data_IF_702636634474
#
_entry.id   IF_702636634474
#
_cell.length_a   1.000
_cell.length_b   1.000
_cell.length_c   1.000
_cell.angle_alpha   90.00
_cell.angle_beta   90.00
_cell.angle_gamma   90.00
#
_symmetry.space_group_name_H-M   'P 1'
#
loop_
_entity.id
_entity.type
_entity.pdbx_description
1 polymer ?
#
# COMPACT_ATOMS: atom_id res chain seq x y z
N UNK A 1 -13.04 -30.63 26.59
CA UNK A 1 -13.35 -31.14 25.04
C UNK A 1 -13.09 -31.26 24.22
N UNK A 2 -12.78 -31.96 22.87
CA UNK A 2 -11.37 -31.68 22.34
C UNK A 2 -11.93 -30.68 21.48
N UNK A 3 -10.95 -29.72 21.37
CA UNK A 3 -10.52 -28.56 20.39
C UNK A 3 -10.94 -28.88 18.88
N UNK A 4 -11.92 -28.27 18.21
CA UNK A 4 -12.59 -28.55 16.61
C UNK A 4 -11.03 -28.47 15.69
N UNK A 5 -10.52 -29.46 14.79
CA UNK A 5 -9.46 -28.83 13.80
C UNK A 5 -9.60 -27.19 13.43
N UNK A 6 -9.13 -26.40 13.86
CA UNK A 6 -8.86 -25.12 13.21
C UNK A 6 -8.46 -25.12 11.86
N UNK A 7 -9.78 -25.10 10.51
CA UNK A 7 -9.67 -25.25 9.51
C UNK A 7 -8.48 -24.87 8.44
N UNK A 8 -7.29 -25.15 8.81
CA UNK A 8 -6.48 -24.32 7.56
C UNK A 8 -6.73 -24.82 6.26
N UNK A 9 -8.24 -23.31 6.47
CA UNK A 9 -8.64 -23.02 4.78
C UNK A 9 -7.33 -22.40 4.27
N UNK A 10 -6.64 -23.51 3.69
CA UNK A 10 -5.57 -23.71 2.25
C UNK A 10 -6.55 -22.12 1.37
N UNK A 11 -5.92 -21.17 1.51
CA UNK A 11 -5.47 -19.71 0.94
C UNK A 11 -4.78 -19.67 -0.92
N UNK A 12 -5.06 -21.09 -0.70
CA UNK A 12 -4.31 -21.41 -2.24
C UNK A 12 -5.46 -20.83 -3.65
N UNK A 13 -6.73 -21.27 -3.49
CA UNK A 13 -8.02 -21.77 -4.46
C UNK A 13 -8.18 -20.33 -4.78
N UNK A 14 -7.70 -19.34 -3.95
CA UNK A 14 -8.82 -18.05 -4.58
C UNK A 14 -7.99 -17.12 -5.83
N UNK A 15 -6.82 -17.19 -5.76
CA UNK A 15 -5.89 -16.09 -6.43
C UNK A 15 -5.92 -15.98 -7.34
N UNK A 16 -6.27 -17.62 -8.47
CA UNK A 16 -5.86 -18.23 -9.82
C UNK A 16 -6.24 -17.28 -11.39
N UNK A 17 -6.19 -15.79 -10.93
CA UNK A 17 -7.09 -14.97 -11.88
C UNK A 17 -6.85 -13.52 -12.18
N UNK A 18 -5.25 -13.37 -11.77
CA UNK A 18 -4.34 -12.29 -11.91
C UNK A 18 -2.89 -12.33 -11.75
N UNK A 19 -2.25 -11.86 -12.70
CA UNK A 19 -0.67 -12.53 -12.77
C UNK A 19 0.34 -11.82 -11.82
N UNK A 20 0.04 -11.74 -10.71
CA UNK A 20 0.66 -11.28 -9.45
C UNK A 20 0.44 -12.33 -8.39
N UNK A 21 1.78 -13.12 -8.39
CA UNK A 21 2.34 -13.79 -7.20
C UNK A 21 2.06 -13.27 -6.08
N UNK A 22 0.63 -12.96 -4.99
CA UNK A 22 1.43 -12.52 -4.14
C UNK A 22 1.74 -13.90 -3.02
N UNK A 23 3.02 -13.32 -2.76
CA UNK A 23 3.64 -13.73 -2.23
C UNK A 23 3.70 -13.16 -0.83
N UNK A 24 3.65 -13.87 0.45
CA UNK A 24 3.87 -13.09 1.90
C UNK A 24 5.27 -12.34 2.33
N UNK A 25 6.08 -11.75 0.86
CA UNK A 25 7.26 -11.50 0.93
C UNK A 25 7.28 -10.15 0.36
N UNK A 26 5.84 -9.50 0.52
CA UNK A 26 6.25 -8.12 0.24
C UNK A 26 4.87 -7.31 0.82
N UNK A 27 5.53 -5.82 1.37
CA UNK A 27 4.84 -4.85 2.10
C UNK A 27 3.69 -4.35 1.42
N UNK A 28 2.57 -4.57 1.24
CA UNK A 28 1.33 -3.95 0.64
C UNK A 28 0.79 -2.86 1.40
N UNK A 29 1.18 -2.38 2.25
CA UNK A 29 0.94 -1.47 2.93
C UNK A 29 2.19 -0.94 4.26
N UNK A 30 2.35 0.02 4.52
CA UNK A 30 3.28 1.11 5.36
C UNK A 30 2.97 0.47 6.99
N UNK A 31 1.84 0.87 7.18
CA UNK A 31 1.42 0.53 8.62
C UNK A 31 -0.19 -0.01 8.56
N UNK A 32 -0.34 -0.93 9.24
CA UNK A 32 -1.53 -1.57 9.19
C UNK A 32 -2.34 -1.16 11.07
N UNK A 33 -3.18 -0.68 11.48
CA UNK A 33 -4.12 -0.87 12.09
C UNK A 33 -5.46 -1.50 12.51
N UNK A 34 -5.50 -1.88 13.89
CA UNK A 34 -6.83 -2.48 13.87
C UNK A 34 -7.78 -2.11 15.14
N UNK A 35 -9.06 -1.42 14.68
CA UNK A 35 -9.70 -1.04 16.05
C UNK A 35 -10.64 -1.74 16.43
N UNK A 36 -10.58 -2.53 17.33
CA UNK A 36 -12.11 -2.92 18.25
C UNK A 36 -13.28 -1.63 17.98
N UNK A 37 -14.23 -1.38 17.53
CA UNK A 37 -15.60 -0.77 17.50
C UNK A 37 -16.57 -1.71 18.23
N UNK A 38 -16.69 -2.57 18.45
CA UNK A 38 -17.42 -3.60 19.27
C UNK A 38 -18.73 -3.80 18.44
N UNK A 39 -18.75 -3.40 17.56
CA UNK A 39 -19.92 -4.16 16.46
C UNK A 39 -18.95 -5.21 14.95
N UNK A 40 -17.67 -4.17 14.28
CA UNK A 40 -16.85 -4.72 12.90
C UNK A 40 -15.53 -4.12 13.56
N UNK A 41 -15.00 -5.09 13.47
CA UNK A 41 -13.56 -4.76 13.69
C UNK A 41 -13.14 -3.85 12.24
N UNK A 42 -12.43 -2.75 12.43
CA UNK A 42 -12.24 -1.65 11.28
C UNK A 42 -10.48 -1.86 11.15
N UNK A 43 -10.25 -2.49 10.21
CA UNK A 43 -8.51 -2.65 9.69
C UNK A 43 -8.54 -1.04 8.91
N UNK A 44 -7.09 -0.50 9.23
CA UNK A 44 -6.65 0.68 8.42
C UNK A 44 -5.22 0.77 7.85
N UNK A 45 -5.24 0.37 6.75
CA UNK A 45 -4.26 0.40 6.02
C UNK A 45 -3.66 1.42 5.56
N UNK A 46 -2.49 1.93 5.63
CA UNK A 46 -1.55 3.06 5.73
C UNK A 46 -0.62 2.93 4.60
N UNK A 47 -0.65 3.67 3.64
CA UNK A 47 0.33 4.07 2.51
C UNK A 47 1.03 5.76 3.16
N UNK A 48 2.30 5.27 3.18
CA UNK A 48 3.09 6.91 3.41
C UNK A 48 3.86 7.17 2.45
N UNK A 49 4.27 8.28 2.02
CA UNK A 49 4.83 8.99 0.85
C UNK A 49 5.92 10.09 1.67
N UNK A 50 7.17 10.13 1.50
CA UNK A 50 7.49 10.60 2.01
C UNK A 50 8.07 11.56 1.21
N UNK A 51 8.30 11.31 -0.03
CA UNK A 51 8.91 12.08 -1.34
C UNK A 51 7.77 12.15 -2.14
N UNK A 52 7.90 13.35 -3.17
CA UNK A 52 6.56 13.13 -4.57
C UNK A 52 5.67 12.58 -4.35
N UNK A 53 4.60 12.44 -5.32
CA UNK A 53 3.35 12.31 -5.52
C UNK A 53 3.32 10.83 -5.45
N UNK A 54 2.17 10.05 -5.19
CA UNK A 54 1.84 9.44 -5.79
C UNK A 54 1.79 9.12 -7.74
N UNK A 55 2.46 8.05 -8.16
CA UNK A 55 2.24 7.85 -9.27
C UNK A 55 0.81 6.70 -9.58
N UNK A 56 0.64 7.10 -11.30
CA UNK A 56 -0.49 6.07 -11.41
C UNK A 56 -0.22 4.43 -11.31
N UNK A 57 0.77 4.49 -11.63
CA UNK A 57 1.41 3.24 -11.57
C UNK A 57 1.68 2.42 -10.40
N UNK A 58 1.80 2.94 -9.48
CA UNK A 58 2.18 3.48 -7.98
C UNK A 58 0.99 2.51 -7.29
N UNK A 59 0.27 3.35 -7.95
CA UNK A 59 -1.12 3.13 -7.12
C UNK A 59 -2.00 2.03 -7.49
N UNK A 60 -2.36 2.00 -9.00
CA UNK A 60 -2.83 0.61 -9.88
C UNK A 60 -2.28 -0.43 -9.62
N UNK A 61 -0.97 -1.09 -9.32
CA UNK A 61 0.03 -2.19 -9.01
C UNK A 61 -0.59 -2.32 -7.22
N UNK A 62 -0.47 -1.27 -6.87
CA UNK A 62 -0.97 -1.77 -5.06
C UNK A 62 -2.26 -1.82 -4.87
N UNK A 63 -3.31 -1.25 -5.81
CA UNK A 63 -4.25 -1.15 -5.63
C UNK A 63 -4.64 -2.94 -5.83
N UNK A 64 -4.59 -3.47 -7.22
CA UNK A 64 -4.99 -4.45 -7.88
C UNK A 64 -4.00 -5.93 -6.92
N UNK A 65 -3.52 -5.51 -6.43
CA UNK A 65 -2.82 -6.77 -5.06
C UNK A 65 -3.64 -6.59 -3.89
N UNK A 66 -3.93 -5.11 -3.44
CA UNK A 66 -5.10 -4.81 -2.86
C UNK A 66 -6.41 -5.94 -2.49
N UNK A 67 -7.04 -5.47 -3.89
CA UNK A 67 -8.25 -6.17 -4.42
C UNK A 67 -8.43 -7.64 -4.23
N UNK A 68 -7.06 -8.43 -4.99
CA UNK A 68 -6.96 -9.24 -4.61
C UNK A 68 -6.59 -10.45 -3.24
N UNK A 69 -6.74 -9.69 -2.38
CA UNK A 69 -6.13 -9.88 -0.79
C UNK A 69 -7.77 -9.38 -0.34
N UNK A 70 -8.28 -8.30 -0.94
CA UNK A 70 -9.27 -7.93 0.02
C UNK A 70 -11.07 -8.33 -0.46
N UNK A 71 -10.81 -8.42 -1.49
CA UNK A 71 -12.23 -8.70 -2.70
C UNK A 71 -12.54 -10.07 -1.49
N UNK A 72 -11.88 -11.26 -1.43
CA UNK A 72 -12.19 -12.72 -1.09
C UNK A 72 -12.75 -12.32 0.47
N UNK A 73 -12.28 -11.62 1.66
CA UNK A 73 -12.62 -11.38 2.72
C UNK A 73 -14.08 -10.67 2.67
N UNK A 74 -14.10 -10.07 1.75
CA UNK A 74 -15.65 -9.10 1.72
C UNK A 74 -16.53 -10.11 1.51
N UNK A 75 -15.85 -11.07 0.46
CA UNK A 75 -17.40 -12.09 -0.38
C UNK A 75 -17.29 -13.09 0.93
N UNK A 76 -17.00 -13.46 2.09
CA UNK A 76 -16.75 -14.54 2.72
C UNK A 76 -17.33 -14.41 3.82
N UNK A 77 -18.56 -13.08 4.26
CA UNK A 77 -19.41 -13.03 5.51
C UNK A 77 -18.81 -13.21 6.74
N UNK A 78 -17.67 -12.41 6.45
CA UNK A 78 -16.77 -12.19 8.01
C UNK A 78 -16.81 -10.77 7.78
N UNK A 79 -17.63 -9.67 9.42
CA UNK A 79 -17.50 -8.68 8.88
C UNK A 79 -16.50 -7.72 9.53
N UNK A 80 -15.66 -7.38 8.44
CA UNK A 80 -14.12 -6.44 8.76
C UNK A 80 -14.79 -5.42 7.75
N UNK A 81 -14.37 -4.21 8.73
CA UNK A 81 -14.64 -3.18 7.54
C UNK A 81 -13.14 -2.71 7.08
N UNK A 82 -12.91 -2.22 5.66
CA UNK A 82 -11.37 -1.53 5.61
C UNK A 82 -11.45 -0.05 5.26
N UNK A 83 -10.81 0.37 5.84
CA UNK A 83 -10.11 1.96 5.19
C UNK A 83 -8.87 1.96 4.39
N UNK A 84 -8.26 2.58 3.27
CA UNK A 84 -7.08 2.73 3.09
C UNK A 84 -6.83 4.42 3.04
N UNK A 85 -5.60 4.96 3.95
CA UNK A 85 -4.97 5.95 4.30
C UNK A 85 -3.99 6.01 3.27
N UNK A 86 -4.16 7.01 2.55
CA UNK A 86 -3.04 8.03 1.87
C UNK A 86 -2.71 9.11 2.63
N UNK A 87 -1.27 8.54 2.76
CA UNK A 87 -0.41 10.03 3.79
C UNK A 87 0.61 10.56 2.98
N UNK A 88 0.38 11.86 2.59
CA UNK A 88 1.57 12.04 1.54
C UNK A 88 2.19 13.41 2.17
N UNK A 89 3.51 13.35 2.32
CA UNK A 89 4.54 14.60 2.65
C UNK A 89 3.74 16.18 2.67
N UNK A 90 2.98 16.33 1.53
CA UNK A 90 2.46 17.36 0.99
C UNK A 90 0.30 17.06 0.51
N UNK A 91 -0.08 17.74 1.43
CA UNK A 91 -1.82 17.73 0.98
C UNK A 91 -1.53 17.27 -0.56
N UNK A 92 -1.38 17.63 -1.41
CA UNK A 92 -1.54 18.05 -2.98
C UNK A 92 -0.68 16.48 -2.99
N UNK A 93 -0.25 15.78 -2.57
CA UNK A 93 0.70 14.54 -2.67
C UNK A 93 -0.49 13.46 -2.31
N UNK A 94 -1.34 13.33 -1.12
CA UNK A 94 -2.20 12.69 -0.50
C UNK A 94 -3.54 12.71 -1.30
N UNK A 95 -3.33 14.17 -1.77
CA UNK A 95 -4.77 14.66 -2.21
C UNK A 95 -4.91 13.19 -3.78
N UNK A 96 -3.73 13.70 -4.54
CA UNK A 96 -3.91 13.25 -5.86
C UNK A 96 -3.52 11.63 -5.66
N UNK A 97 -2.78 10.93 -4.56
CA UNK A 97 -3.40 9.20 -4.64
C UNK A 97 -5.04 8.83 -4.23
N UNK A 98 -5.63 10.00 -3.67
CA UNK A 98 -7.32 9.66 -3.01
C UNK A 98 -7.48 9.72 -4.59
N UNK A 99 -7.44 10.43 -5.33
CA UNK A 99 -8.21 10.84 -6.49
C UNK A 99 -7.67 9.82 -7.83
N UNK A 100 -6.60 9.24 -7.94
CA UNK A 100 -5.99 7.83 -8.67
C UNK A 100 -6.73 6.71 -7.83
N UNK A 101 -6.86 6.68 -6.65
CA UNK A 101 -7.70 5.27 -6.13
C UNK A 101 -8.83 5.52 -6.71
N UNK A 102 -9.74 6.80 -6.46
CA UNK A 102 -11.46 6.32 -6.70
C UNK A 102 -11.39 6.32 -8.41
N UNK A 103 -10.54 6.59 -9.10
CA UNK A 103 -10.58 6.60 -10.43
C UNK A 103 -10.20 5.12 -10.70
N UNK A 104 -9.66 4.23 -9.93
CA UNK A 104 -9.25 2.63 -10.20
C UNK A 104 -10.53 2.08 -9.70
N UNK A 105 -10.99 2.19 -8.67
CA UNK A 105 -12.16 2.02 -8.14
C UNK A 105 -13.18 1.93 -9.05
N UNK A 106 -13.62 3.04 -9.88
CA UNK A 106 -14.72 3.16 -10.10
C UNK A 106 -14.56 2.69 -11.72
N UNK A 107 -12.80 2.68 -12.34
CA UNK A 107 -13.16 1.63 -13.68
C UNK A 107 -12.46 0.36 -13.80
N UNK A 108 -12.42 -0.14 -12.84
CA UNK A 108 -12.37 -1.39 -12.50
C UNK A 108 -14.01 -2.57 -11.54
N UNK A 109 -14.12 -1.64 -10.50
CA UNK A 109 -15.21 -2.03 -9.99
C UNK A 109 -14.77 -3.04 -8.86
N UNK A 110 -13.89 -2.89 -8.37
CA UNK A 110 -13.21 -3.70 -6.67
C UNK A 110 -13.15 -2.64 -6.08
N UNK A 111 -12.67 -3.35 -4.44
CA UNK A 111 -12.71 -2.49 -3.19
C UNK A 111 -14.10 -1.57 -3.11
N UNK A 112 -15.03 -2.16 -3.70
CA UNK A 112 -15.79 -0.74 -3.30
C UNK A 112 -16.71 -0.57 -2.41
N UNK A 113 -16.12 -1.01 -1.22
CA UNK A 113 -16.28 -1.26 0.13
C UNK A 113 -15.21 -0.61 0.79
N UNK A 114 -14.07 -0.64 0.45
CA UNK A 114 -13.17 0.70 0.76
C UNK A 114 -13.32 1.99 1.29
N UNK A 115 -13.10 2.49 2.37
CA UNK A 115 -13.11 3.69 2.75
C UNK A 115 -11.80 4.08 2.60
N UNK A 116 -12.25 5.33 1.41
CA UNK A 116 -10.45 5.91 0.71
C UNK A 116 -10.37 7.57 1.78
N UNK A 117 -8.99 7.26 2.17
CA UNK A 117 -9.20 8.89 3.13
C UNK A 117 -7.41 9.49 3.18
N UNK A 118 -7.61 11.03 3.19
CA UNK A 118 -5.58 11.06 2.99
C UNK A 118 -5.37 11.85 3.96
N UNK A 119 -4.16 12.10 4.14
CA UNK A 119 -3.60 12.51 5.53
C UNK A 119 -2.55 13.47 5.16
N UNK A 120 -2.08 14.70 5.71
CA UNK A 120 -0.99 15.87 5.42
C UNK A 120 0.18 15.15 6.23
N UNK A 121 1.40 14.99 6.06
CA UNK A 121 2.39 14.72 7.50
C UNK A 121 2.84 16.26 7.65
N UNK A 122 1.72 16.63 8.30
CA UNK A 122 2.07 18.44 8.85
C UNK A 122 3.55 18.89 9.19
N UNK A 123 4.03 17.70 10.06
CA UNK A 123 5.60 18.08 10.60
C UNK A 123 6.63 17.42 9.74
N UNK A 124 6.32 17.30 8.60
CA UNK A 124 7.29 15.95 7.58
C UNK A 124 8.45 17.01 7.53
N UNK A 125 9.85 16.73 7.84
CA UNK A 125 11.12 17.20 7.82
C UNK A 125 11.32 17.52 6.58
N UNK A 126 11.70 18.63 6.10
CA UNK A 126 12.61 19.06 4.88
C UNK A 126 13.55 18.81 4.33
N UNK A 127 14.78 18.74 5.48
CA UNK A 127 16.16 18.45 4.67
C UNK A 127 15.85 16.77 4.99
N UNK A 128 16.07 16.53 3.59
CA UNK A 128 15.55 15.07 3.02
C UNK A 128 16.91 14.30 2.43
N UNK A 129 17.53 13.14 2.86
CA UNK A 129 18.48 12.03 2.06
C UNK A 129 17.68 11.31 1.13
N UNK A 130 18.31 11.49 -0.13
CA UNK A 130 17.57 10.77 -1.24
C UNK A 130 18.99 9.68 -1.17
N UNK A 131 18.30 8.57 -0.90
CA UNK A 131 19.19 7.04 -1.17
C UNK A 131 18.75 6.31 -2.06
N UNK A 132 19.70 6.33 -3.19
CA UNK A 132 19.32 5.36 -4.30
C UNK A 132 20.42 4.26 -4.24
N UNK A 133 19.79 3.20 -4.77
CA UNK A 133 20.91 1.65 -5.40
C UNK A 133 21.72 2.80 -7.13
N UNK A 134 22.77 2.28 -6.79
CA UNK A 134 23.99 2.58 -7.98
C UNK A 134 24.88 1.27 -7.89
N UNK A 135 25.53 1.51 -9.35
CA UNK A 135 26.77 0.73 -9.99
C UNK A 135 28.29 1.51 -8.88
N UNK A 136 29.24 0.58 -9.69
CA UNK A 136 30.32 1.11 -8.67
C UNK A 136 30.51 2.97 -9.08
N UNK A 137 29.87 2.95 -10.49
CA UNK A 137 30.20 4.33 -10.70
C UNK A 137 29.13 5.47 -10.41
N UNK A 138 28.67 5.30 -9.67
CA UNK A 138 27.65 6.28 -9.10
C UNK A 138 26.28 6.30 -9.87
N UNK A 139 26.25 5.43 -11.25
CA UNK A 139 24.91 5.36 -11.60
C UNK A 139 23.93 4.54 -11.69
N UNK A 140 22.33 4.94 -11.39
CA UNK A 140 20.77 4.34 -11.29
C UNK A 140 21.36 3.02 -11.62
N UNK A 141 21.15 1.98 -10.91
CA UNK A 141 21.20 0.73 -11.23
C UNK A 141 19.84 -0.28 -10.15
N UNK A 142 19.07 -1.16 -10.91
CA UNK A 142 18.24 -2.27 -10.54
C UNK A 142 18.67 -3.04 -9.75
N UNK A 143 18.20 -4.50 -8.76
CA UNK A 143 18.51 -5.36 -7.89
C UNK A 143 19.73 -6.11 -8.58
N UNK A 144 19.94 -5.85 -9.99
CA UNK A 144 20.59 -6.94 -10.53
C UNK A 144 21.80 -6.14 -10.38
N UNK A 145 22.15 -4.97 -11.14
CA UNK A 145 23.01 -3.78 -11.18
C UNK A 145 23.95 -3.55 -10.17
N UNK A 146 23.05 -3.70 -8.98
CA UNK A 146 23.14 -2.61 -7.62
C UNK A 146 24.50 -3.37 -6.82
N UNK A 147 24.85 -2.17 -6.51
CA UNK A 147 26.85 -2.50 -5.93
C UNK A 147 26.52 -1.63 -4.61
N UNK A 148 26.46 -0.46 -4.81
CA UNK A 148 26.49 0.83 -3.76
C UNK A 148 25.09 1.44 -3.26
N UNK A 149 25.48 2.04 -2.21
CA UNK A 149 24.92 3.03 -2.04
C UNK A 149 24.87 4.73 -2.32
N UNK A 150 24.31 5.01 -3.25
CA UNK A 150 24.33 7.10 -3.10
C UNK A 150 23.48 7.61 -2.53
N UNK A 151 24.41 8.13 -1.30
CA UNK A 151 23.90 9.45 -0.82
C UNK A 151 23.42 10.82 -1.59
N UNK A 152 22.19 11.22 -1.46
CA UNK A 152 22.14 12.62 -1.84
C UNK A 152 21.54 13.77 -1.14
N UNK A 153 21.89 14.66 -0.32
CA UNK A 153 21.23 15.37 0.49
C UNK A 153 20.29 16.39 -0.51
N UNK A 154 19.21 16.15 -0.75
CA UNK A 154 17.95 17.25 -1.11
C UNK A 154 18.22 18.75 -0.03
N UNK A 155 18.98 19.57 -0.81
CA UNK A 155 18.43 20.43 -0.44
C UNK A 155 17.10 21.07 -1.13
N UNK A 156 16.45 22.42 0.05
CA UNK A 156 15.52 23.13 -0.74
C UNK A 156 15.41 23.57 -1.95
N UNK A 157 15.08 23.11 -2.85
CA UNK A 157 14.67 24.23 -4.07
C UNK A 157 13.82 25.22 -3.49
N UNK A 158 14.16 26.35 -3.28
CA UNK A 158 12.90 26.92 -2.74
C UNK A 158 11.97 27.81 -3.95
#
# INVERSE_FOLDING_TARGET
>A
PPKAPVAERRWRSVLKHRAHDITGTQEDVDLLLVFDTGKVPLVVLVEAKGASHFSASQIDSKLTRLAAILDPVTENDAPVEFAFVLMGATGSASQKGRELTHEFIKNTGELKQLRVQELTMTNFPSGRVRVTRCDANGKAADSAGFTHWRIKLRTKTS
#
